data_IF_876576789965
#
_entry.id   IF_876576789965
#
_cell.length_a   1.000
_cell.length_b   1.000
_cell.length_c   1.000
_cell.angle_alpha   90.00
_cell.angle_beta   90.00
_cell.angle_gamma   90.00
#
_symmetry.space_group_name_H-M   'P 1'
#
loop_
_entity.id
_entity.type
_entity.pdbx_description
1 polymer ?
#
# COMPACT_ATOMS: atom_id res chain seq x y z
N UNK A 1 -35.49 -1.14 14.27
CA UNK A 1 -35.00 -1.68 12.99
C UNK A 1 -33.33 -1.32 12.69
N UNK A 2 -32.61 -2.45 12.90
CA UNK A 2 -31.21 -2.04 12.79
C UNK A 2 -30.23 -3.30 11.43
N UNK A 3 -30.21 -2.95 10.40
CA UNK A 3 -30.03 -3.16 9.45
C UNK A 3 -28.45 -2.55 8.26
N UNK A 4 -28.14 -1.76 9.76
CA UNK A 4 -26.74 -0.48 8.84
C UNK A 4 -26.02 -1.54 8.75
N UNK A 5 -25.41 -2.51 9.05
CA UNK A 5 -23.79 -3.02 8.91
C UNK A 5 -23.52 -4.41 8.46
N UNK A 6 -24.31 -5.01 7.22
CA UNK A 6 -23.54 -6.33 6.77
C UNK A 6 -22.18 -5.47 6.23
N UNK A 7 -21.26 -5.49 6.91
CA UNK A 7 -20.01 -5.10 6.40
C UNK A 7 -19.60 -5.97 5.26
N UNK A 8 -19.19 -5.48 4.08
CA UNK A 8 -18.95 -6.55 3.02
C UNK A 8 -17.65 -6.08 3.02
N UNK A 9 -16.52 -6.95 3.43
CA UNK A 9 -15.32 -6.83 3.78
C UNK A 9 -14.73 -6.98 2.14
N UNK A 10 -15.61 -7.62 0.89
CA UNK A 10 -15.19 -7.62 -0.65
C UNK A 10 -14.32 -5.56 -1.03
N UNK A 11 -15.17 -4.63 -0.57
CA UNK A 11 -14.77 -3.74 -1.09
C UNK A 11 -13.03 -2.86 -0.57
N UNK A 12 -13.09 -3.62 0.59
CA UNK A 12 -11.93 -3.01 1.62
C UNK A 12 -10.58 -3.64 1.17
N UNK A 13 -11.49 -5.35 0.59
CA UNK A 13 -10.01 -5.85 -0.13
C UNK A 13 -9.29 -5.43 -1.54
N UNK A 14 -10.82 -5.35 -1.90
CA UNK A 14 -10.49 -4.70 -2.91
C UNK A 14 -9.41 -3.29 -3.18
N UNK A 15 -9.59 -2.15 -2.30
CA UNK A 15 -8.91 -0.86 -1.70
C UNK A 15 -7.29 -1.43 -2.00
N UNK A 16 -7.73 -2.60 -0.87
CA UNK A 16 -5.58 -2.69 -0.14
C UNK A 16 -4.82 -3.21 -1.39
N UNK A 17 -5.74 -4.00 -2.09
CA UNK A 17 -4.84 -4.72 -3.49
C UNK A 17 -4.30 -3.73 -4.39
N UNK A 18 -5.28 -2.75 -4.79
CA UNK A 18 -5.16 -1.45 -5.56
C UNK A 18 -3.87 -0.59 -5.05
N UNK A 19 -3.66 -0.33 -3.78
CA UNK A 19 -2.98 0.59 -3.23
C UNK A 19 -1.86 -0.13 -3.70
N UNK A 20 -1.60 -2.04 -2.94
CA UNK A 20 -0.40 -2.46 -2.98
C UNK A 20 0.35 -2.65 -4.50
N UNK A 21 -0.65 -2.72 -5.26
CA UNK A 21 -0.48 -2.62 -7.25
C UNK A 21 -0.16 -0.91 -7.24
N UNK A 22 -0.47 0.03 -6.89
CA UNK A 22 -0.39 1.27 -7.30
C UNK A 22 1.26 1.95 -6.74
N UNK A 23 1.70 1.33 -5.36
CA UNK A 23 3.15 1.19 -4.88
C UNK A 23 3.95 0.61 -5.52
N UNK A 24 3.68 -0.56 -6.14
CA UNK A 24 4.62 -1.58 -6.49
C UNK A 24 4.73 -1.16 -8.15
N UNK A 25 3.94 -0.49 -8.59
CA UNK A 25 3.95 -0.04 -10.42
C UNK A 25 4.70 1.10 -10.18
N UNK A 26 4.66 2.18 -9.12
CA UNK A 26 5.38 3.20 -8.90
C UNK A 26 6.78 3.32 -8.15
N UNK A 27 6.80 1.92 -7.46
CA UNK A 27 8.29 1.47 -7.45
C UNK A 27 9.08 1.29 -8.40
N UNK A 28 8.50 0.38 -9.09
CA UNK A 28 9.14 -0.21 -10.26
C UNK A 28 9.31 1.16 -11.63
N UNK A 29 8.65 1.92 -11.62
CA UNK A 29 8.64 3.04 -12.54
C UNK A 29 9.36 4.03 -12.01
N UNK A 30 9.79 4.58 -11.01
CA UNK A 30 10.45 5.30 -10.29
C UNK A 30 12.15 4.62 -10.15
N UNK A 31 12.21 3.04 -10.43
CA UNK A 31 13.81 2.76 -10.23
C UNK A 31 14.18 2.95 -8.73
N UNK A 32 12.74 2.82 -7.60
CA UNK A 32 13.19 3.08 -6.48
C UNK A 32 13.58 4.55 -6.01
N UNK A 33 13.53 5.56 -6.51
CA UNK A 33 13.26 6.54 -6.02
C UNK A 33 12.37 7.05 -4.85
N UNK A 34 11.40 6.38 -4.99
CA UNK A 34 10.71 6.35 -3.74
C UNK A 34 11.77 5.58 -2.67
N UNK A 35 12.01 4.50 -2.75
CA UNK A 35 12.76 4.03 -1.58
C UNK A 35 13.86 5.18 -0.93
N UNK A 36 14.44 6.15 -2.11
CA UNK A 36 15.54 7.21 -1.73
C UNK A 36 14.48 8.44 -0.55
N UNK A 37 13.41 8.41 -1.12
CA UNK A 37 12.42 9.40 -0.68
C UNK A 37 11.98 8.77 0.77
N UNK A 38 11.85 7.56 0.96
CA UNK A 38 11.68 7.27 2.56
C UNK A 38 12.79 7.55 3.41
N UNK A 39 12.24 7.75 5.09
CA UNK A 39 13.28 8.25 5.79
C UNK A 39 14.40 7.54 6.17
N UNK A 40 15.68 7.61 6.18
CA UNK A 40 16.96 6.95 6.72
C UNK A 40 16.63 5.72 6.98
N UNK A 41 15.45 5.56 8.30
CA UNK A 41 15.75 4.52 9.36
C UNK A 41 14.21 3.85 8.62
N UNK A 42 13.87 3.74 7.69
CA UNK A 42 13.30 2.83 7.20
C UNK A 42 13.49 1.79 5.87
N UNK A 43 14.65 3.12 5.20
CA UNK A 43 15.69 2.77 4.29
C UNK A 43 16.53 1.39 4.94
N UNK A 44 16.97 1.78 5.79
CA UNK A 44 17.91 1.27 6.86
C UNK A 44 17.07 -0.49 7.16
N UNK A 45 15.95 -0.47 7.48
CA UNK A 45 15.18 -1.60 8.12
C UNK A 45 15.17 -2.60 6.59
N UNK A 46 14.87 -2.05 5.30
CA UNK A 46 14.25 -2.51 4.48
C UNK A 46 15.73 -3.05 3.33
N UNK A 47 16.82 -2.86 3.68
CA UNK A 47 17.81 -3.28 3.27
C UNK A 47 18.69 -4.09 3.88
N UNK A 48 18.26 -4.49 4.86
CA UNK A 48 18.82 -5.57 5.83
C UNK A 48 18.03 -6.62 5.35
#
# INVERSE_FOLDING_TARGET
>A
MNRIFKKNWNPILVVVVTIIFIAGLADIKYKGRFFQLLPNSIQAYLTK
#
